data_IF_317932328632
#
_entry.id   IF_317932328632
#
_cell.length_a   1.000
_cell.length_b   1.000
_cell.length_c   1.000
_cell.angle_alpha   90.00
_cell.angle_beta   90.00
_cell.angle_gamma   90.00
#
_symmetry.space_group_name_H-M   'P 1'
#
loop_
_entity.id
_entity.type
_entity.pdbx_description
1 polymer ?
#
# COMPACT_ATOMS: atom_id res chain seq x y z
N UNK A 1 24.73 1.04 -37.88
CA UNK A 1 24.05 0.19 -38.19
C UNK A 1 23.28 -0.14 -36.53
N UNK A 2 22.75 0.52 -36.03
CA UNK A 2 22.20 0.05 -34.68
C UNK A 2 21.09 -0.85 -33.95
N UNK A 3 21.69 -2.23 -33.81
CA UNK A 3 21.23 -3.34 -33.32
C UNK A 3 21.43 -3.41 -31.52
N UNK A 4 19.96 -2.88 -31.28
CA UNK A 4 19.35 -2.19 -29.81
C UNK A 4 18.98 -4.01 -29.17
N UNK A 5 19.73 -5.46 -28.67
CA UNK A 5 19.26 -6.62 -28.10
C UNK A 5 18.33 -5.75 -26.73
N UNK A 6 17.19 -5.72 -26.82
CA UNK A 6 16.27 -5.22 -25.95
C UNK A 6 15.68 -6.50 -25.26
N UNK A 7 16.82 -7.59 -24.47
CA UNK A 7 16.44 -8.23 -23.45
C UNK A 7 15.15 -8.43 -22.85
N UNK A 8 14.36 -9.28 -23.38
CA UNK A 8 12.91 -9.87 -22.59
C UNK A 8 12.93 -10.11 -21.17
N UNK A 9 13.38 -9.65 -20.27
CA UNK A 9 13.07 -10.12 -19.05
C UNK A 9 11.64 -10.37 -18.48
N UNK A 10 11.38 -11.47 -18.64
CA UNK A 10 10.23 -11.99 -17.92
C UNK A 10 10.09 -12.06 -16.63
N UNK A 11 10.52 -10.74 -15.84
CA UNK A 11 10.01 -11.07 -14.46
C UNK A 11 8.60 -11.99 -13.69
N UNK A 12 9.29 -13.13 -13.57
CA UNK A 12 8.52 -13.98 -12.85
C UNK A 12 8.28 -13.33 -11.29
N UNK A 13 7.50 -12.34 -11.46
CA UNK A 13 7.45 -12.23 -9.78
C UNK A 13 6.53 -13.39 -9.06
N UNK A 14 6.76 -14.50 -8.92
CA UNK A 14 6.42 -15.01 -7.99
C UNK A 14 5.56 -14.81 -6.52
N UNK A 15 4.77 -14.33 -6.89
CA UNK A 15 3.59 -13.89 -5.85
C UNK A 15 3.47 -14.87 -4.68
N UNK A 16 5.10 -15.23 -4.04
CA UNK A 16 4.98 -16.02 -3.03
C UNK A 16 4.02 -14.84 -1.87
N UNK A 17 2.96 -15.63 -1.63
CA UNK A 17 1.71 -15.23 -0.59
C UNK A 17 2.61 -14.77 0.66
N UNK A 18 3.26 -13.92 0.78
CA UNK A 18 3.73 -14.15 2.10
C UNK A 18 4.47 -12.37 2.02
N UNK A 19 3.58 -11.88 1.34
CA UNK A 19 3.78 -9.69 2.02
C UNK A 19 2.36 -9.85 3.23
N UNK A 20 2.78 -9.72 4.23
CA UNK A 20 1.18 -9.43 5.40
C UNK A 20 1.23 -7.82 4.74
N UNK A 21 0.06 -7.83 3.80
CA UNK A 21 -0.62 -6.59 3.19
C UNK A 21 -1.22 -6.14 4.26
N UNK A 22 -0.87 -4.52 4.10
CA UNK A 22 -1.41 -3.70 5.23
C UNK A 22 -2.40 -2.69 4.93
N UNK A 23 -3.52 -2.78 4.95
CA UNK A 23 -3.83 -1.18 4.51
C UNK A 23 -3.96 -0.50 5.75
N UNK A 24 -4.31 1.39 5.75
CA UNK A 24 -4.07 2.03 6.85
C UNK A 24 -5.78 2.60 6.98
N UNK A 25 -5.70 2.24 8.34
CA UNK A 25 -7.71 2.53 9.06
C UNK A 25 -7.67 3.72 9.69
N UNK A 26 -8.05 5.46 9.21
CA UNK A 26 -8.69 5.91 10.55
C UNK A 26 -9.37 5.06 11.64
N UNK A 27 -8.79 5.57 13.04
CA UNK A 27 -9.62 4.94 14.29
C UNK A 27 -10.93 5.61 14.62
N UNK A 28 -10.92 6.90 14.17
CA UNK A 28 -12.10 7.95 14.59
C UNK A 28 -13.43 7.64 13.54
N UNK A 29 -12.95 7.75 12.25
CA UNK A 29 -13.70 7.47 11.04
C UNK A 29 -14.24 6.25 10.87
N UNK A 30 -13.33 5.04 10.76
CA UNK A 30 -13.48 4.02 10.48
C UNK A 30 -12.98 3.92 9.24
N UNK A 31 -12.53 4.72 8.23
CA UNK A 31 -12.32 4.30 7.00
C UNK A 31 -11.11 4.21 6.55
N UNK A 32 -10.60 3.69 5.48
CA UNK A 32 -9.38 3.33 4.86
C UNK A 32 -8.48 4.70 4.33
N UNK A 33 -7.33 4.77 4.01
CA UNK A 33 -6.71 5.36 3.21
C UNK A 33 -6.74 5.30 1.81
N UNK A 34 -7.13 6.15 1.39
CA UNK A 34 -8.01 5.89 -0.48
C UNK A 34 -6.36 5.23 -1.10
N UNK A 35 -6.62 4.30 -2.37
CA UNK A 35 -5.59 4.49 -2.64
C UNK A 35 -4.26 5.09 -3.41
N UNK A 36 -4.77 6.48 -3.75
CA UNK A 36 -3.90 7.64 -4.14
C UNK A 36 -3.27 8.02 -3.03
N UNK A 37 -2.84 7.69 -2.17
CA UNK A 37 -2.33 7.99 -0.37
C UNK A 37 -2.89 9.57 -0.04
N UNK A 38 -4.38 9.74 -0.75
CA UNK A 38 -4.69 11.07 -0.28
C UNK A 38 -5.89 10.86 0.05
N UNK A 39 -6.62 11.53 1.14
CA UNK A 39 -8.45 11.22 1.46
C UNK A 39 -8.57 9.67 1.86
N UNK A 40 -9.64 9.81 2.39
CA UNK A 40 -10.67 8.85 2.92
C UNK A 40 -11.75 8.08 1.76
N UNK A 41 -11.29 6.60 2.10
CA UNK A 41 -12.71 5.63 1.31
C UNK A 41 -12.91 4.62 2.59
N UNK A 42 -14.62 4.93 2.02
CA UNK A 42 -15.31 3.98 3.24
C UNK A 42 -15.32 2.33 2.66
N UNK A 43 -14.58 1.86 1.54
CA UNK A 43 -14.92 0.80 1.08
C UNK A 43 -13.14 0.15 0.97
N UNK A 44 -12.76 -1.29 0.93
CA UNK A 44 -11.27 -2.50 0.65
C UNK A 44 -11.52 -1.78 -0.65
N UNK A 45 -12.18 -2.07 -1.81
CA UNK A 45 -12.03 -2.14 -3.02
C UNK A 45 -10.92 -0.52 -3.46
N UNK A 46 -11.23 0.72 -3.10
CA UNK A 46 -10.13 1.92 -3.42
C UNK A 46 -9.37 1.69 -1.82
N UNK A 47 -8.97 1.10 -0.80
CA UNK A 47 -8.41 1.45 0.13
C UNK A 47 -6.85 1.10 -0.21
N UNK A 48 -5.68 2.03 -0.19
CA UNK A 48 -4.63 1.62 -0.31
C UNK A 48 -4.25 0.36 0.46
N UNK A 49 -3.35 -0.47 -0.10
CA UNK A 49 -2.61 -1.88 -0.01
C UNK A 49 -1.55 -1.88 -0.32
N UNK A 50 -0.56 -2.84 0.74
CA UNK A 50 1.06 -2.32 0.25
C UNK A 50 1.70 -3.06 1.86
N UNK A 51 2.89 -3.52 1.46
CA UNK A 51 3.65 -4.42 2.35
C UNK A 51 4.05 -3.07 3.57
N UNK A 52 4.25 -3.97 4.91
CA UNK A 52 4.45 -2.90 6.07
C UNK A 52 5.92 -1.91 5.86
N UNK A 53 6.63 -2.37 5.22
CA UNK A 53 7.50 -1.54 4.30
C UNK A 53 7.28 -0.39 3.89
N UNK A 54 6.63 -0.28 2.42
CA UNK A 54 5.91 0.64 2.22
C UNK A 54 5.00 1.35 2.99
N UNK A 55 4.19 1.20 3.91
CA UNK A 55 3.00 1.79 4.91
C UNK A 55 4.23 2.66 5.50
N UNK A 56 5.60 2.35 6.08
CA UNK A 56 6.63 3.17 7.08
C UNK A 56 6.58 3.95 6.02
N UNK A 57 7.02 3.78 4.57
CA UNK A 57 7.32 4.94 3.57
C UNK A 57 6.28 5.86 3.77
N UNK A 58 5.24 5.80 3.70
CA UNK A 58 3.77 6.40 3.40
C UNK A 58 3.84 7.44 4.80
N UNK A 59 4.03 6.76 6.10
CA UNK A 59 3.92 7.42 7.02
C UNK A 59 4.98 8.50 7.42
N UNK A 60 6.32 8.58 6.97
CA UNK A 60 7.52 8.86 6.91
C UNK A 60 7.37 10.29 5.74
N UNK A 61 6.90 9.90 4.82
CA UNK A 61 6.33 10.88 3.73
C UNK A 61 5.34 11.96 4.24
N UNK A 62 4.44 11.76 4.81
CA UNK A 62 3.48 12.01 5.48
C UNK A 62 3.99 13.48 6.66
N UNK A 63 4.76 12.46 7.83
CA UNK A 63 5.34 13.82 8.29
C UNK A 63 6.20 14.22 7.88
N UNK A 64 7.10 13.91 7.16
CA UNK A 64 7.91 15.21 6.74
C UNK A 64 6.97 16.02 5.35
N UNK A 65 6.25 16.02 5.07
CA UNK A 65 4.67 17.24 4.99
C UNK A 65 4.58 17.28 5.70
N UNK A 66 4.57 17.05 7.32
CA UNK A 66 3.50 18.28 8.26
C UNK A 66 2.56 17.48 8.33
N UNK A 67 1.95 16.57 7.73
CA UNK A 67 0.79 16.28 7.75
C UNK A 67 0.22 15.50 8.90
N UNK A 68 -0.72 16.00 9.88
CA UNK A 68 -1.21 14.46 10.68
C UNK A 68 -0.96 13.54 9.59
N UNK A 69 -0.50 12.09 10.79
CA UNK A 69 -0.75 11.05 10.66
C UNK A 69 -1.71 10.07 11.59
N UNK A 70 -3.36 10.35 11.14
CA UNK A 70 -4.51 9.42 11.99
C UNK A 70 -4.44 8.07 11.66
N UNK A 71 -3.91 7.57 10.50
CA UNK A 71 -4.01 6.16 10.02
C UNK A 71 -3.37 4.92 11.08
N UNK A 72 -3.81 3.91 11.61
CA UNK A 72 -3.33 2.79 11.84
C UNK A 72 -3.20 1.62 11.15
N UNK A 73 -2.20 1.25 10.95
CA UNK A 73 -1.91 -0.15 9.94
C UNK A 73 -2.61 -0.97 10.35
N UNK A 74 -3.49 -1.45 9.55
CA UNK A 74 -4.49 -2.84 9.88
C UNK A 74 -3.48 -4.25 9.03
N UNK A 75 -4.04 -5.51 9.47
CA UNK A 75 -3.61 -6.68 8.06
C UNK A 75 -5.07 -6.42 7.37
N UNK A 76 -4.19 -6.41 5.76
CA UNK A 76 -5.32 -6.59 4.86
C UNK A 76 -5.72 -8.01 4.23
N UNK A 77 -4.78 -8.81 4.97
CA UNK A 77 -5.41 -10.09 4.70
C UNK A 77 -6.04 -11.11 6.17
N UNK A 78 -7.81 -11.00 6.60
CA UNK A 78 -7.74 -11.42 6.94
C UNK A 78 -8.60 -12.24 5.85
N UNK A 79 -8.64 -13.65 6.91
CA UNK A 79 -9.34 -14.61 6.06
C UNK A 79 -10.69 -14.16 6.39
N UNK A 80 -11.80 -14.12 6.44
CA UNK A 80 -12.97 -14.40 7.04
C UNK A 80 -12.80 -15.68 7.02
N UNK A 81 -13.08 -16.48 8.85
CA UNK A 81 -12.99 -17.74 9.45
C UNK A 81 -14.70 -18.45 8.91
#
# INVERSE_FOLDING_TARGET
>A
MSQIVTGNTRVKTDFRNNSLDVRFRDPETGRYLHLSGAGLTTGTASAWIGTRKQAGTLKERAVARGEDWPFRAVSAGGKEA
#
